data_IF_887468499187
#
_entry.id   IF_887468499187
#
_cell.length_a   1.000
_cell.length_b   1.000
_cell.length_c   1.000
_cell.angle_alpha   90.00
_cell.angle_beta   90.00
_cell.angle_gamma   90.00
#
_symmetry.space_group_name_H-M   'P 1'
#
loop_
_entity.id
_entity.type
_entity.pdbx_description
1 polymer ?
#
# COMPACT_ATOMS: atom_id res chain seq x y z
N UNK A 1 10.89 -24.66 9.62
CA UNK A 1 9.40 -23.79 8.95
C UNK A 1 9.73 -22.53 8.87
N UNK A 2 10.32 -21.66 8.10
CA UNK A 2 10.54 -20.54 8.33
C UNK A 2 9.64 -19.73 8.26
N UNK A 3 8.90 -19.16 9.01
CA UNK A 3 7.59 -18.09 9.16
C UNK A 3 8.23 -16.46 8.98
N UNK A 4 8.04 -16.35 7.35
CA UNK A 4 8.46 -14.60 6.95
C UNK A 4 7.25 -14.49 8.03
N UNK A 5 8.33 -13.24 8.88
CA UNK A 5 7.30 -12.37 9.63
C UNK A 5 6.05 -11.42 9.19
N UNK A 6 5.06 -11.55 9.76
CA UNK A 6 4.38 -10.51 9.00
C UNK A 6 4.68 -9.11 9.22
N UNK A 7 6.04 -9.22 9.70
CA UNK A 7 6.55 -7.65 9.40
C UNK A 7 6.97 -7.58 7.92
N UNK A 8 7.99 -8.93 7.45
CA UNK A 8 7.90 -8.89 5.80
C UNK A 8 7.08 -8.56 4.81
N UNK A 9 5.96 -9.47 5.26
CA UNK A 9 4.95 -8.99 4.25
C UNK A 9 4.23 -7.40 4.12
N UNK A 10 4.00 -7.18 5.42
CA UNK A 10 4.29 -5.62 5.69
C UNK A 10 4.62 -4.53 4.74
N UNK A 11 6.54 -5.04 4.96
CA UNK A 11 7.25 -4.04 4.61
C UNK A 11 7.34 -4.53 2.68
N UNK A 12 7.02 -5.50 2.34
CA UNK A 12 7.13 -5.48 0.87
C UNK A 12 5.40 -5.17 0.32
N UNK A 13 4.54 -4.74 1.08
CA UNK A 13 3.60 -4.12 1.08
C UNK A 13 3.41 -2.72 0.58
N UNK A 14 4.32 -2.45 1.69
CA UNK A 14 4.50 -0.60 1.95
C UNK A 14 5.56 -0.61 0.47
N UNK A 15 6.35 -0.88 0.57
CA UNK A 15 7.47 -1.12 -0.90
C UNK A 15 6.37 -0.78 -2.32
N UNK A 16 5.93 -1.65 -2.52
CA UNK A 16 4.98 -2.08 -3.40
C UNK A 16 3.97 -0.68 -3.69
N UNK A 17 3.11 -0.84 -2.39
CA UNK A 17 2.16 0.63 -2.92
C UNK A 17 2.95 1.74 -2.48
N UNK A 18 4.21 2.25 -2.27
CA UNK A 18 4.74 3.66 -2.78
C UNK A 18 5.49 3.54 -3.75
N UNK A 19 5.90 2.24 -4.83
CA UNK A 19 6.25 2.45 -5.81
C UNK A 19 5.29 2.61 -6.94
N UNK A 20 4.03 2.28 -6.49
CA UNK A 20 2.95 2.73 -7.53
C UNK A 20 2.31 4.30 -7.41
N UNK A 21 2.31 4.66 -5.65
CA UNK A 21 2.12 5.95 -5.71
C UNK A 21 3.24 7.00 -6.25
N UNK A 22 4.38 6.65 -6.36
CA UNK A 22 5.69 7.72 -6.94
C UNK A 22 5.51 7.49 -8.50
N UNK A 23 5.24 6.17 -8.68
CA UNK A 23 4.95 6.65 -10.44
C UNK A 23 3.84 6.96 -11.05
N UNK A 24 2.58 7.02 -10.02
CA UNK A 24 1.17 7.73 -10.81
C UNK A 24 1.13 9.03 -10.20
N UNK A 25 1.82 9.76 -9.29
CA UNK A 25 1.68 10.88 -8.92
C UNK A 25 3.55 11.19 -8.77
N UNK A 26 4.23 11.10 -9.84
CA UNK A 26 5.75 11.71 -10.03
C UNK A 26 5.48 13.35 -9.77
N UNK A 27 4.52 14.01 -10.09
CA UNK A 27 4.94 15.77 -10.47
C UNK A 27 4.36 16.03 -9.00
N UNK A 28 3.74 15.53 -8.62
CA UNK A 28 2.96 15.72 -6.87
C UNK A 28 3.82 15.39 -6.27
N UNK A 29 4.43 14.39 -6.37
CA UNK A 29 5.81 13.97 -4.89
C UNK A 29 7.10 14.92 -4.95
N UNK A 30 7.20 15.30 -6.62
CA UNK A 30 8.43 15.76 -6.56
C UNK A 30 8.22 17.71 -6.13
N UNK A 31 6.54 18.00 -5.91
CA UNK A 31 6.58 19.14 -5.48
C UNK A 31 5.70 19.29 -4.29
N UNK A 32 5.40 17.62 -3.31
CA UNK A 32 4.61 17.97 -2.42
C UNK A 32 5.55 18.26 -0.84
N UNK A 33 5.32 19.21 0.08
CA UNK A 33 6.11 19.29 0.94
C UNK A 33 5.88 18.00 1.80
N UNK A 34 7.16 17.55 2.89
CA UNK A 34 7.52 16.93 4.03
C UNK A 34 5.62 16.83 4.29
N UNK A 35 5.19 17.78 4.73
CA UNK A 35 3.77 17.72 5.31
C UNK A 35 2.76 17.10 4.54
N UNK A 36 2.88 17.35 3.71
CA UNK A 36 1.87 16.72 2.21
C UNK A 36 2.64 15.05 2.34
N UNK A 37 3.55 14.68 2.04
CA UNK A 37 4.22 13.51 2.33
C UNK A 37 3.82 12.36 3.39
N UNK A 38 3.86 13.15 4.52
CA UNK A 38 3.65 12.36 5.40
C UNK A 38 2.51 12.35 5.67
N UNK A 39 1.52 13.01 5.38
CA UNK A 39 -0.16 12.75 5.02
C UNK A 39 -0.45 12.28 4.17
N UNK A 40 0.21 11.58 3.23
CA UNK A 40 -0.12 10.46 2.16
C UNK A 40 0.34 9.48 2.61
N UNK A 41 1.40 9.26 3.88
CA UNK A 41 1.47 8.18 4.39
C UNK A 41 0.71 7.75 5.49
N UNK A 42 0.05 8.64 6.57
CA UNK A 42 -0.64 8.56 7.60
C UNK A 42 -2.23 7.90 6.64
N UNK A 43 -2.15 8.44 5.66
CA UNK A 43 -3.38 7.97 4.78
C UNK A 43 -3.44 6.26 4.26
N UNK A 44 -2.08 6.18 4.05
CA UNK A 44 -2.16 4.73 3.91
C UNK A 44 -1.80 3.95 5.01
N UNK A 45 -1.60 4.60 6.13
CA UNK A 45 -1.36 3.61 7.27
C UNK A 45 -2.65 3.28 7.73
N UNK A 46 -3.94 4.92 7.75
CA UNK A 46 -4.98 4.23 7.68
C UNK A 46 -5.92 3.36 7.74
N UNK A 47 -5.95 3.07 6.00
CA UNK A 47 -6.10 1.45 5.44
C UNK A 47 -5.32 0.74 5.64
N UNK A 48 -3.70 0.37 6.07
CA UNK A 48 -2.98 -1.11 5.91
C UNK A 48 -3.92 -2.27 6.68
N UNK A 49 -4.28 -1.58 8.14
CA UNK A 49 -4.87 -2.87 8.65
C UNK A 49 -5.99 -3.81 7.91
N UNK A 50 -6.73 -3.16 7.41
CA UNK A 50 -8.26 -3.37 6.82
C UNK A 50 -7.54 -4.47 4.87
N UNK A 51 -6.67 -3.69 4.97
CA UNK A 51 -6.38 -3.89 3.11
C UNK A 51 -5.32 -5.54 3.93
N UNK A 52 -4.48 -5.64 4.66
CA UNK A 52 -3.57 -6.84 4.91
C UNK A 52 -4.38 -7.76 5.79
N UNK A 53 -5.63 -7.36 6.29
CA UNK A 53 -6.66 -8.73 6.91
C UNK A 53 -7.56 -8.78 5.80
N UNK A 54 -7.52 -8.62 4.47
CA UNK A 54 -8.44 -8.97 3.37
C UNK A 54 -7.81 -10.00 2.84
N UNK A 55 -6.18 -9.21 2.66
CA UNK A 55 -4.97 -9.83 1.71
C UNK A 55 -4.97 -11.45 2.53
N UNK A 56 -5.17 -11.52 4.09
CA UNK A 56 -4.45 -12.94 4.30
C UNK A 56 -5.71 -13.72 4.00
N UNK A 57 -7.21 -13.16 4.39
CA UNK A 57 -8.34 -13.78 4.09
C UNK A 57 -8.08 -14.60 2.58
N UNK A 58 -7.84 -13.72 1.75
CA UNK A 58 -7.91 -14.06 0.41
C UNK A 58 -7.00 -14.86 0.45
N UNK A 59 -5.61 -15.07 0.82
CA UNK A 59 -4.53 -15.89 0.11
C UNK A 59 -4.95 -17.38 1.08
N UNK A 60 -6.03 -17.31 2.05
CA UNK A 60 -6.08 -18.32 2.62
C UNK A 60 -7.27 -19.00 2.03
N UNK A 61 -8.75 -18.57 1.60
CA UNK A 61 -9.84 -19.09 0.81
C UNK A 61 -9.33 -19.17 -0.72
N UNK A 62 -8.21 -18.70 -1.65
CA UNK A 62 -8.09 -19.00 -2.67
C UNK A 62 -6.50 -18.32 -2.89
N UNK A 63 -5.89 -19.44 -2.76
CA UNK A 63 -4.07 -19.49 -2.44
C UNK A 63 -3.64 -19.12 -3.63
N UNK A 64 -4.36 -20.15 -4.90
CA UNK A 64 -4.09 -19.57 -6.45
C UNK A 64 -3.81 -18.14 -6.99
N UNK A 65 -4.56 -16.96 -6.16
CA UNK A 65 -4.56 -15.52 -6.18
C UNK A 65 -4.13 -15.19 -5.64
N UNK A 66 -2.93 -15.52 -4.48
CA UNK A 66 -2.35 -14.11 -3.41
C UNK A 66 -1.26 -13.67 -4.10
N UNK A 67 -0.64 -14.07 -5.36
CA UNK A 67 0.13 -12.63 -5.59
C UNK A 67 -0.68 -11.62 -6.60
N UNK A 68 -1.92 -11.86 -7.07
CA UNK A 68 -3.28 -10.97 -7.80
C UNK A 68 -3.59 -9.90 -6.54
N UNK A 69 -4.10 -10.73 -5.62
CA UNK A 69 -4.49 -10.42 -4.21
C UNK A 69 -3.15 -9.72 -3.40
N UNK A 70 -2.54 -9.32 -3.68
CA UNK A 70 -1.19 -8.63 -2.87
C UNK A 70 -0.99 -7.18 -3.76
N UNK A 71 -1.28 -7.42 -4.95
CA UNK A 71 -1.10 -6.48 -6.66
C UNK A 71 -2.31 -5.45 -5.46
N UNK A 72 -3.34 -6.12 -5.39
CA UNK A 72 -4.29 -5.45 -5.78
C UNK A 72 -4.85 -4.35 -4.20
N UNK A 73 -3.87 -5.30 -2.90
CA UNK A 73 -3.55 -4.68 -1.62
C UNK A 73 -2.68 -3.37 -1.95
N UNK A 74 -1.48 -3.54 -2.86
CA UNK A 74 -0.71 -2.67 -3.10
C UNK A 74 -1.32 -1.51 -3.96
N UNK A 75 -2.10 -1.26 -4.58
CA UNK A 75 -2.90 -0.23 -5.02
C UNK A 75 -3.77 0.39 -4.09
N UNK A 76 -4.73 -0.03 -3.70
CA UNK A 76 -5.48 0.09 -2.90
C UNK A 76 -4.74 1.31 -1.83
N UNK A 77 -3.80 0.61 -1.35
CA UNK A 77 -2.76 1.60 -0.36
C UNK A 77 -2.33 2.76 -1.41
N UNK A 78 -1.44 2.58 -1.79
CA UNK A 78 -1.48 3.66 -3.07
C UNK A 78 -2.59 4.58 -3.11
N UNK A 79 -3.95 4.21 -3.40
CA UNK A 79 -4.71 5.20 -3.82
C UNK A 79 -5.70 6.00 -3.35
N UNK A 80 -5.24 5.21 -1.70
CA UNK A 80 -5.38 6.17 -0.11
C UNK A 80 -4.41 7.27 -0.01
N UNK A 81 -2.88 6.87 -0.46
CA UNK A 81 -1.93 8.03 -0.58
C UNK A 81 -2.35 9.04 -2.08
N UNK A 82 -2.44 8.60 -2.93
CA UNK A 82 -2.97 9.79 -4.37
C UNK A 82 -3.93 10.00 -3.73
N UNK A 83 -4.82 9.74 -3.46
CA UNK A 83 -6.07 10.69 -2.85
C UNK A 83 -5.96 11.85 -1.71
N UNK A 84 -4.47 11.69 -1.06
CA UNK A 84 -4.59 12.79 -0.07
C UNK A 84 -3.51 13.94 -0.83
N UNK A 85 -2.91 13.23 -1.85
CA UNK A 85 -1.99 14.06 -2.41
C UNK A 85 -2.50 14.89 -3.76
N UNK A 86 -3.68 14.45 -3.67
CA UNK A 86 -4.57 14.79 -5.38
C UNK A 86 -5.56 15.81 -4.92
N UNK A 87 -6.26 16.16 -3.60
CA UNK A 87 -6.99 16.77 -2.74
C UNK A 87 -6.54 18.24 -2.99
N UNK A 88 -5.76 18.65 -3.07
CA UNK A 88 -5.01 20.09 -3.18
C UNK A 88 -4.35 20.33 -4.42
#
# INVERSE_FOLDING_TARGET
>A
MNNPAPDTLAVKLAEAAMTVLVRACRNEVATASNADLEAACASMRARAKAVIDQLLDDARDAPWIAETAFHAAALELAEAGISSLRRR
#
